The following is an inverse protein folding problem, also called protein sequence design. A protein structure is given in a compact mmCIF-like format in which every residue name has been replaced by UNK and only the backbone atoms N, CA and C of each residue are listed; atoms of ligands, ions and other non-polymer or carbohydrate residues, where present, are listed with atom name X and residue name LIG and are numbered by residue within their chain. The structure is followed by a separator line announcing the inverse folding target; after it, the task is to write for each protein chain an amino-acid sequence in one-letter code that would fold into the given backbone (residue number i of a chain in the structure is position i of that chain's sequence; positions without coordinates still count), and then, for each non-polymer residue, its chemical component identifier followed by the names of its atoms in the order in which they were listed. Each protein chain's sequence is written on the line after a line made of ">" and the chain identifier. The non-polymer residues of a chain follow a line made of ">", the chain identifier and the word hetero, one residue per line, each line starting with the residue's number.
data_IF_671782174561
#
_entry.id   IF_671782174561
#
_cell.length_a   1.000
_cell.length_b   1.000
_cell.length_c   1.000
_cell.angle_alpha   90.00
_cell.angle_beta   90.00
_cell.angle_gamma   90.00
#
_symmetry.space_group_name_H-M   'P 1'
#
loop_
_entity.id
_entity.type
_entity.pdbx_description
1 polymer ?
#
# COMPACT_ATOMS: atom_id res chain seq x y z
N UNK A 1 37.58 17.40 12.71
CA UNK A 1 36.33 17.65 12.30
C UNK A 1 35.02 16.58 12.63
N UNK A 2 34.39 16.92 12.75
CA UNK A 2 32.70 15.77 13.17
C UNK A 2 32.24 15.90 11.94
N UNK A 3 31.94 14.44 12.03
CA UNK A 3 31.04 13.37 10.82
C UNK A 3 29.89 14.54 10.85
N UNK A 4 29.21 14.74 9.87
CA UNK A 4 27.66 15.22 9.63
C UNK A 4 26.94 13.81 9.71
N UNK A 5 25.99 13.64 10.92
CA UNK A 5 25.19 12.45 10.36
C UNK A 5 24.71 12.67 8.96
N UNK A 6 24.53 12.20 8.07
CA UNK A 6 23.87 11.70 6.88
C UNK A 6 21.95 11.50 7.37
N UNK A 7 21.40 12.59 7.16
CA UNK A 7 20.09 12.74 7.58
C UNK A 7 19.04 12.20 6.28
N UNK A 8 19.68 11.72 5.29
CA UNK A 8 19.21 12.16 3.81
C UNK A 8 18.39 10.20 3.96
N UNK A 9 18.58 9.16 4.78
CA UNK A 9 18.46 7.91 3.77
C UNK A 9 17.07 7.21 4.22
N UNK A 10 16.30 7.91 5.07
CA UNK A 10 14.72 7.56 5.51
C UNK A 10 13.97 7.87 4.49
N UNK A 11 13.75 8.67 4.17
CA UNK A 11 12.21 9.53 3.33
C UNK A 11 12.65 8.53 2.01
N UNK A 12 13.49 8.64 1.43
CA UNK A 12 13.92 8.09 0.04
C UNK A 12 13.32 6.65 0.06
N UNK A 13 13.65 5.60 1.49
CA UNK A 13 13.19 4.03 1.74
C UNK A 13 11.93 3.76 1.60
N UNK A 14 11.07 5.04 2.14
CA UNK A 14 9.80 5.14 2.67
C UNK A 14 8.72 5.61 1.36
N UNK A 15 9.71 6.38 0.64
CA UNK A 15 8.62 6.05 -0.76
C UNK A 15 8.80 5.72 -1.84
N UNK A 16 9.78 4.47 -1.68
CA UNK A 16 10.03 3.32 -2.77
C UNK A 16 8.91 1.97 -1.96
N UNK A 17 9.02 2.32 -0.96
CA UNK A 17 8.50 0.98 -0.25
C UNK A 17 6.69 1.23 -0.81
N UNK A 18 6.28 2.43 0.08
CA UNK A 18 4.76 3.01 -0.80
C UNK A 18 4.47 3.08 -2.13
N UNK A 19 5.33 3.50 -2.88
CA UNK A 19 5.63 2.90 -4.60
C UNK A 19 5.59 1.40 -5.05
N UNK A 20 6.08 0.42 -4.36
CA UNK A 20 5.69 -1.08 -4.33
C UNK A 20 4.69 -1.29 -3.80
N UNK A 21 3.60 -1.16 -3.07
CA UNK A 21 2.63 -1.12 -2.32
C UNK A 21 1.68 -0.91 -3.33
N UNK A 22 1.94 0.39 -3.73
CA UNK A 22 0.82 0.82 -4.92
C UNK A 22 0.92 0.18 -5.99
N UNK A 23 1.52 0.25 -6.40
CA UNK A 23 1.89 -1.17 -7.92
C UNK A 23 1.86 -2.32 -7.44
N UNK A 24 1.69 -2.84 -6.27
CA UNK A 24 1.10 -4.35 -5.69
C UNK A 24 -0.43 -4.53 -5.67
N UNK A 25 -1.05 -3.51 -5.03
CA UNK A 25 -2.45 -3.07 -4.90
C UNK A 25 -3.21 -3.15 -6.04
N UNK A 26 -2.54 -2.11 -7.31
CA UNK A 26 -3.30 -2.33 -8.48
C UNK A 26 -3.02 -3.63 -9.30
N UNK A 27 -1.92 -4.26 -8.68
CA UNK A 27 -2.21 -5.75 -9.66
C UNK A 27 -3.17 -6.92 -9.40
N UNK A 28 -2.88 -6.33 -7.81
CA UNK A 28 -4.51 -7.39 -7.42
C UNK A 28 -5.34 -6.46 -7.59
N UNK A 29 -5.84 -5.64 -7.61
CA UNK A 29 -6.92 -4.56 -8.26
C UNK A 29 -7.17 -5.86 -9.98
N UNK A 30 -6.09 -5.29 -10.62
CA UNK A 30 -6.78 -5.64 -11.98
C UNK A 30 -7.07 -7.15 -12.29
N UNK A 31 -6.46 -8.08 -11.38
CA UNK A 31 -6.79 -9.42 -11.73
C UNK A 31 -8.53 -9.75 -10.73
N UNK A 32 -8.69 -9.06 -9.75
CA UNK A 32 -9.89 -9.11 -9.47
C UNK A 32 -10.79 -8.89 -9.94
N UNK A 33 -10.75 -7.30 -10.85
CA UNK A 33 -11.47 -6.75 -11.46
C UNK A 33 -11.56 -7.81 -13.32
N UNK A 34 -10.74 -8.48 -13.91
CA UNK A 34 -10.85 -9.92 -14.76
C UNK A 34 -11.84 -10.73 -14.08
N UNK A 35 -11.55 -11.29 -12.76
CA UNK A 35 -12.48 -12.10 -12.21
C UNK A 35 -13.82 -11.84 -11.66
N UNK A 36 -14.09 -10.75 -12.08
CA UNK A 36 -15.30 -10.29 -11.83
C UNK A 36 -15.74 -9.99 -10.22
N UNK A 37 -15.07 -9.69 -9.58
CA UNK A 37 -14.97 -9.63 -8.48
C UNK A 37 -15.53 -8.79 -7.79
N UNK A 38 -17.12 -8.75 -6.86
CA UNK A 38 -17.86 -7.42 -6.43
C UNK A 38 -16.74 -6.67 -5.80
N UNK A 39 -16.84 -5.30 -6.13
CA UNK A 39 -16.22 -4.03 -5.01
C UNK A 39 -16.04 -4.59 -3.80
N UNK A 40 -17.50 -4.74 -2.93
CA UNK A 40 -17.27 -4.81 -1.46
C UNK A 40 -16.06 -6.30 -0.61
N UNK A 41 -15.27 -7.00 -1.79
CA UNK A 41 -15.13 -8.29 -1.44
C UNK A 41 -13.03 -7.54 -1.79
N UNK A 42 -13.27 -6.88 -2.67
CA UNK A 42 -11.47 -6.43 -3.21
C UNK A 42 -10.74 -5.87 -2.22
N UNK A 43 -10.84 -5.47 -0.69
CA UNK A 43 -10.43 -5.16 0.24
C UNK A 43 -9.98 -6.29 0.75
N UNK A 44 -10.44 -7.43 1.06
CA UNK A 44 -10.61 -8.52 2.03
C UNK A 44 -9.52 -9.05 0.80
N UNK A 45 -9.86 -9.26 -0.89
CA UNK A 45 -8.80 -9.61 -1.32
C UNK A 45 -7.24 -9.27 -1.62
N UNK A 46 -7.22 -7.96 -1.46
CA UNK A 46 -5.97 -7.34 -1.59
C UNK A 46 -5.19 -7.45 -0.45
N UNK A 47 -5.68 -7.41 1.28
CA UNK A 47 -5.88 -8.00 2.20
C UNK A 47 -5.13 -9.34 2.35
N UNK A 48 -5.88 -10.49 1.84
CA UNK A 48 -5.49 -11.96 2.08
C UNK A 48 -4.13 -12.28 1.41
N UNK A 49 -4.08 -11.75 -0.17
CA UNK A 49 -2.72 -11.61 -1.15
C UNK A 49 -1.85 -10.83 -1.12
N UNK A 50 -2.38 -9.75 -0.23
CA UNK A 50 -1.07 -8.77 -0.02
C UNK A 50 0.13 -8.67 0.45
N UNK A 51 1.14 -8.15 0.35
CA UNK A 51 2.48 -8.65 1.28
C UNK A 51 2.58 -8.29 2.98
N UNK A 52 3.39 -9.02 3.82
CA UNK A 52 3.43 -8.71 4.79
C UNK A 52 3.37 -7.23 4.93
N UNK A 53 4.17 -6.33 4.24
CA UNK A 53 4.38 -4.68 4.49
C UNK A 53 2.55 -4.53 4.08
N UNK A 54 2.31 -4.38 3.09
CA UNK A 54 0.70 -4.30 2.82
C UNK A 54 -0.33 -4.45 3.44
N UNK A 55 -0.29 -5.42 4.42
CA UNK A 55 -1.16 -5.74 5.10
C UNK A 55 -1.07 -5.32 6.14
N UNK A 56 0.11 -4.97 7.16
CA UNK A 56 0.42 -4.18 8.00
C UNK A 56 0.62 -2.76 7.99
N UNK A 57 0.34 -2.35 6.62
CA UNK A 57 0.48 -0.74 6.12
C UNK A 57 -1.27 -0.84 6.07
N UNK A 58 -2.25 -1.52 5.88
CA UNK A 58 -3.75 -1.56 5.84
C UNK A 58 -4.30 -1.89 7.67
N UNK A 59 -3.80 -2.43 8.28
CA UNK A 59 -3.89 -2.42 9.57
C UNK A 59 -3.64 -0.78 10.26
N UNK A 60 -2.79 -0.61 10.06
CA UNK A 60 -2.07 0.69 10.52
C UNK A 60 -2.87 1.81 9.98
N UNK A 61 -3.44 1.99 8.87
CA UNK A 61 -3.95 3.27 8.36
C UNK A 61 -5.10 3.23 7.82
N UNK A 62 -5.07 2.21 7.74
CA UNK A 62 -7.60 2.14 7.05
C UNK A 62 -8.12 1.01 8.44
N UNK A 63 -9.12 2.01 8.38
CA UNK A 63 -10.04 0.91 8.94
C UNK A 63 -11.00 0.30 8.44
N UNK A 64 -11.49 -0.41 9.67
CA UNK A 64 -12.18 -1.69 8.80
C UNK A 64 -13.34 -1.50 7.99
N UNK A 65 -14.10 -0.41 8.25
CA UNK A 65 -15.15 -0.16 6.92
C UNK A 65 -14.65 1.02 6.04
N UNK A 66 -13.01 1.18 5.95
CA UNK A 66 -12.88 1.98 4.60
C UNK A 66 -12.69 0.90 3.33
N UNK A 67 -13.09 1.25 2.67
CA UNK A 67 -13.05 0.76 1.11
C UNK A 67 -11.22 0.65 0.33
N UNK A 68 -11.45 -0.08 -0.35
CA UNK A 68 -10.10 -0.33 -0.92
C UNK A 68 -9.42 0.95 -1.97
N UNK A 69 -10.65 2.10 -2.83
CA UNK A 69 -9.66 3.38 -2.87
C UNK A 69 -9.25 4.07 -2.12
N UNK A 70 -9.92 4.17 -0.80
CA UNK A 70 -8.92 4.97 0.12
C UNK A 70 -7.37 4.22 0.78
N UNK A 71 -7.19 2.87 0.46
CA UNK A 71 -6.01 2.19 0.78
C UNK A 71 -5.42 2.86 -0.72
N UNK A 72 -5.42 3.14 -1.97
CA UNK A 72 -5.03 3.88 -3.20
C UNK A 72 -4.59 5.48 -3.06
N UNK A 73 -5.76 6.10 -2.33
CA UNK A 73 -5.37 7.18 -2.34
C UNK A 73 -3.77 7.58 -1.43
N UNK A 74 -4.06 7.11 0.06
CA UNK A 74 -3.23 6.71 0.92
C UNK A 74 -1.69 6.50 -0.07
N UNK A 75 -1.61 5.43 -0.06
CA UNK A 75 -0.31 4.97 -0.83
C UNK A 75 -0.02 6.30 -2.05
N UNK A 76 -0.73 6.91 -2.84
CA UNK A 76 -0.48 7.68 -3.94
C UNK A 76 -0.27 8.90 -3.11
N UNK A 77 -0.60 9.40 -1.67
CA UNK A 77 -0.18 9.82 -1.36
C UNK A 77 1.15 10.53 -0.60
N UNK A 78 2.03 8.82 -0.22
CA UNK A 78 3.21 8.80 0.26
C UNK A 78 4.26 8.37 -1.16
N UNK A 79 4.29 8.92 -2.14
CA UNK A 79 4.84 8.22 -3.29
C UNK A 79 5.40 9.60 -3.85
#
# INVERSE_FOLDING_TARGET
>A
MGAIPNRESASDDYGQESKKMLSEVRRIIYRLELEDIEPIYIKRHIFDEGSDNLRDFMVERIGRKDEYQKLVEILEEEV
#
